data_IF_424505279268
#
_entry.id   IF_424505279268
#
_cell.length_a   1.000
_cell.length_b   1.000
_cell.length_c   1.000
_cell.angle_alpha   90.00
_cell.angle_beta   90.00
_cell.angle_gamma   90.00
#
_symmetry.space_group_name_H-M   'P 1'
#
loop_
_entity.id
_entity.type
_entity.pdbx_description
1 polymer ?
#
# COMPACT_ATOMS: atom_id res chain seq x y z
N UNK A 1 20.79 -7.52 -10.93
CA UNK A 1 19.55 -7.10 -10.90
C UNK A 1 18.39 -7.89 -11.80
N UNK A 2 18.53 -8.07 -13.18
CA UNK A 2 17.93 -9.18 -14.16
C UNK A 2 17.97 -10.51 -13.97
N UNK A 3 18.48 -10.90 -13.44
CA UNK A 3 18.23 -12.17 -12.68
C UNK A 3 17.40 -12.44 -11.58
N UNK A 4 17.37 -12.00 -10.98
CA UNK A 4 16.51 -11.66 -9.56
C UNK A 4 14.95 -11.45 -10.45
N UNK A 5 14.76 -10.63 -11.14
CA UNK A 5 13.69 -10.21 -11.34
C UNK A 5 12.83 -11.59 -12.38
N UNK A 6 13.79 -12.26 -13.72
CA UNK A 6 13.59 -13.17 -14.07
C UNK A 6 13.17 -14.21 -13.51
N UNK A 7 14.11 -14.89 -12.56
CA UNK A 7 14.08 -15.87 -11.30
C UNK A 7 12.11 -15.68 -10.80
N UNK A 8 12.07 -14.37 -10.47
CA UNK A 8 10.40 -13.93 -9.42
C UNK A 8 9.65 -14.69 -10.47
N UNK A 9 9.99 -13.91 -11.52
CA UNK A 9 8.99 -13.97 -12.88
C UNK A 9 8.66 -15.49 -13.16
N UNK A 10 9.96 -16.53 -13.44
CA UNK A 10 9.51 -17.79 -13.76
C UNK A 10 9.28 -18.39 -12.70
N UNK A 11 9.37 -18.15 -11.58
CA UNK A 11 8.70 -18.54 -10.38
C UNK A 11 7.23 -18.41 -10.45
N UNK A 12 7.08 -17.02 -10.04
CA UNK A 12 5.59 -16.74 -10.85
C UNK A 12 4.76 -17.40 -12.01
N UNK A 13 5.61 -17.35 -12.61
CA UNK A 13 4.38 -18.16 -14.04
C UNK A 13 4.35 -19.99 -13.67
N UNK A 14 5.46 -20.34 -12.71
CA UNK A 14 4.96 -21.68 -12.02
C UNK A 14 3.67 -22.14 -11.10
N UNK A 15 3.81 -20.53 -9.96
CA UNK A 15 2.82 -20.82 -9.42
C UNK A 15 1.72 -20.07 -10.30
N UNK A 16 0.98 -20.02 -11.50
CA UNK A 16 -0.39 -19.68 -12.06
C UNK A 16 -1.26 -20.31 -11.59
N UNK A 17 -2.47 -19.80 -11.23
CA UNK A 17 -3.85 -20.04 -10.80
C UNK A 17 -4.24 -21.57 -11.37
N UNK A 18 -3.89 -22.37 -10.96
CA UNK A 18 -5.05 -23.57 -11.06
C UNK A 18 -6.92 -23.03 -10.88
N UNK A 19 -6.60 -23.70 -12.28
CA UNK A 19 -8.21 -22.88 -12.80
C UNK A 19 -9.83 -23.58 -11.94
N UNK A 20 -10.42 -23.77 -11.47
CA UNK A 20 -11.82 -24.11 -11.67
C UNK A 20 -11.61 -25.94 -12.44
N UNK A 21 -11.82 -25.53 -13.77
CA UNK A 21 -11.50 -26.34 -14.84
C UNK A 21 -10.77 -27.21 -14.57
N UNK A 22 -9.13 -26.74 -14.46
CA UNK A 22 -8.39 -27.70 -14.07
C UNK A 22 -8.24 -28.87 -13.07
N UNK A 23 -9.02 -28.10 -11.90
CA UNK A 23 -9.16 -29.41 -10.57
C UNK A 23 -10.15 -30.10 -10.87
N UNK A 24 -11.51 -29.46 -11.81
CA UNK A 24 -12.49 -30.52 -12.34
C UNK A 24 -11.95 -31.68 -13.34
N UNK A 25 -11.42 -31.05 -13.74
CA UNK A 25 -10.63 -32.00 -14.69
C UNK A 25 -9.13 -33.25 -14.46
N UNK A 26 -8.65 -32.84 -13.39
CA UNK A 26 -7.90 -33.74 -12.63
C UNK A 26 -8.52 -34.19 -11.57
N UNK A 27 -9.72 -34.00 -10.85
CA UNK A 27 -10.91 -35.45 -10.34
C UNK A 27 -11.44 -35.86 -11.01
N UNK A 28 -11.84 -35.85 -12.55
CA UNK A 28 -12.14 -36.49 -13.39
C UNK A 28 -11.48 -37.55 -13.80
N UNK A 29 -9.76 -37.10 -13.93
CA UNK A 29 -9.49 -38.84 -14.25
C UNK A 29 -9.02 -39.46 -13.31
N UNK A 30 -9.34 -38.85 -11.90
CA UNK A 30 -9.04 -39.93 -10.98
C UNK A 30 -10.00 -40.34 -10.74
N UNK A 31 -11.42 -40.32 -11.32
CA UNK A 31 -12.59 -40.64 -11.09
C UNK A 31 -12.84 -41.93 -12.18
N UNK A 32 -11.98 -41.59 -13.80
CA UNK A 32 -11.57 -42.46 -14.76
C UNK A 32 -11.05 -43.90 -14.20
N UNK A 33 -9.65 -43.56 -13.48
CA UNK A 33 -9.16 -44.43 -13.02
C UNK A 33 -9.44 -45.07 -11.85
N UNK A 34 -10.81 -44.78 -11.60
CA UNK A 34 -11.07 -45.66 -10.46
C UNK A 34 -10.96 -45.12 -9.03
N UNK A 35 -9.75 -44.31 -9.32
CA UNK A 35 -9.16 -44.12 -7.75
C UNK A 35 -10.33 -43.24 -7.02
N UNK A 36 -10.73 -42.15 -7.32
CA UNK A 36 -12.04 -41.44 -6.55
C UNK A 36 -13.90 -41.73 -6.92
N UNK A 37 -14.30 -42.39 -6.17
CA UNK A 37 -16.12 -42.76 -6.76
C UNK A 37 -16.42 -41.47 -7.64
N UNK A 38 -17.84 -41.58 -8.16
CA UNK A 38 -18.01 -40.47 -8.66
C UNK A 38 -19.33 -39.59 -8.44
N UNK A 39 -19.71 -40.38 -6.92
CA UNK A 39 -20.11 -39.59 -5.71
C UNK A 39 -19.36 -38.71 -4.80
N UNK A 40 -18.55 -38.75 -5.12
CA UNK A 40 -17.42 -37.91 -4.36
C UNK A 40 -16.52 -36.96 -4.98
N UNK A 41 -16.53 -37.04 -5.99
CA UNK A 41 -15.94 -36.14 -7.52
C UNK A 41 -16.07 -34.65 -6.79
N UNK A 42 -17.50 -34.37 -6.55
CA UNK A 42 -17.63 -32.55 -6.62
C UNK A 42 -17.42 -31.98 -5.26
N UNK A 43 -17.42 -33.24 -4.02
CA UNK A 43 -17.49 -32.75 -3.01
C UNK A 43 -15.61 -32.84 -2.96
N UNK A 44 -14.58 -33.89 -3.30
CA UNK A 44 -12.93 -33.01 -3.38
C UNK A 44 -13.12 -32.09 -4.16
N UNK A 45 -13.80 -32.27 -5.18
CA UNK A 45 -13.28 -30.87 -6.15
C UNK A 45 -13.57 -29.53 -5.26
N UNK A 46 -14.73 -29.44 -4.60
CA UNK A 46 -15.13 -28.19 -3.60
C UNK A 46 -13.84 -27.99 -2.66
N UNK A 47 -13.55 -29.05 -1.71
CA UNK A 47 -12.65 -29.28 -1.22
C UNK A 47 -11.01 -28.49 -1.38
N UNK A 48 -10.96 -28.75 -2.32
CA UNK A 48 -9.25 -28.60 -3.19
C UNK A 48 -9.53 -27.06 -3.55
N UNK A 49 -10.46 -26.54 -3.83
CA UNK A 49 -10.86 -25.04 -4.49
C UNK A 49 -10.93 -24.31 -3.11
N UNK A 50 -11.42 -24.74 -2.43
CA UNK A 50 -11.79 -23.96 -0.83
C UNK A 50 -10.32 -23.72 -0.18
N UNK A 51 -9.94 -25.35 -0.27
CA UNK A 51 -8.04 -25.26 0.33
C UNK A 51 -7.12 -24.54 0.24
N UNK A 52 -7.47 -24.80 -1.33
CA UNK A 52 -6.16 -23.46 -2.25
C UNK A 52 -6.69 -22.45 -2.14
N UNK A 53 -8.22 -21.82 -2.00
CA UNK A 53 -8.22 -20.05 -1.35
C UNK A 53 -7.74 -19.56 -0.46
N UNK A 54 -7.71 -20.75 0.71
CA UNK A 54 -7.32 -20.07 2.20
C UNK A 54 -6.06 -20.54 2.36
N UNK A 55 -5.01 -21.45 1.53
CA UNK A 55 -3.31 -21.56 1.72
C UNK A 55 -3.04 -20.12 0.71
N UNK A 56 -3.40 -19.70 -0.35
CA UNK A 56 -3.41 -18.60 -1.31
C UNK A 56 -3.42 -17.39 -0.35
N UNK A 57 -4.83 -16.78 0.16
CA UNK A 57 -4.68 -16.09 1.05
C UNK A 57 -3.47 -15.98 2.51
N UNK A 58 -3.28 -17.28 2.82
CA UNK A 58 -1.99 -17.26 4.02
C UNK A 58 -0.18 -16.93 3.34
N UNK A 59 -0.40 -17.28 2.46
CA UNK A 59 0.86 -16.70 1.58
C UNK A 59 0.47 -15.41 1.15
N UNK A 60 -0.03 -14.64 0.42
CA UNK A 60 -0.44 -13.65 0.15
C UNK A 60 0.00 -12.67 1.12
N UNK A 61 -0.40 -12.98 2.41
CA UNK A 61 -0.27 -12.28 3.54
C UNK A 61 0.92 -12.53 3.94
N UNK A 62 1.69 -13.44 4.40
CA UNK A 62 3.34 -13.96 4.50
C UNK A 62 4.16 -12.90 3.42
N UNK A 63 3.60 -12.82 1.76
CA UNK A 63 4.56 -12.21 1.23
C UNK A 63 4.57 -11.07 1.32
N UNK A 64 3.27 -10.12 1.55
CA UNK A 64 2.85 -8.69 1.93
C UNK A 64 3.89 -8.69 3.16
N UNK A 65 3.24 -8.99 4.00
CA UNK A 65 4.21 -8.57 5.61
C UNK A 65 5.87 -8.37 5.17
N UNK A 66 6.04 -9.81 4.74
CA UNK A 66 7.88 -9.88 4.43
C UNK A 66 8.41 -8.64 3.32
N UNK A 67 7.77 -8.31 2.14
CA UNK A 67 7.79 -7.04 1.38
C UNK A 67 8.14 -5.68 2.64
N UNK A 68 6.62 -5.51 3.20
CA UNK A 68 6.80 -4.61 4.21
C UNK A 68 7.53 -4.66 5.09
N UNK A 69 8.44 -6.11 5.69
CA UNK A 69 9.89 -5.36 6.75
C UNK A 69 10.42 -5.12 5.70
N UNK A 70 10.78 -5.56 4.45
CA UNK A 70 12.64 -4.89 4.05
C UNK A 70 12.03 -3.89 3.23
N UNK A 71 11.25 -3.17 2.95
CA UNK A 71 10.66 -1.94 2.27
C UNK A 71 11.39 -1.27 3.71
N UNK A 72 10.69 -1.54 4.97
CA UNK A 72 10.95 -0.75 6.29
C UNK A 72 12.55 -0.64 6.65
N UNK A 73 12.94 -1.68 6.39
CA UNK A 73 14.43 -2.23 6.22
C UNK A 73 15.15 -1.05 6.07
N UNK A 74 14.73 -1.05 4.14
CA UNK A 74 15.43 0.00 3.39
C UNK A 74 15.32 1.26 3.71
N UNK A 75 14.60 2.00 4.82
CA UNK A 75 13.81 3.33 5.17
C UNK A 75 13.25 3.78 4.00
N UNK A 76 12.49 2.92 3.34
CA UNK A 76 11.18 3.58 2.04
C UNK A 76 10.10 3.91 2.72
N UNK A 77 10.19 5.26 2.79
CA UNK A 77 9.23 5.84 3.41
C UNK A 77 7.53 5.34 2.69
N UNK A 78 6.58 4.82 3.81
CA UNK A 78 5.26 5.01 2.93
C UNK A 78 4.25 6.18 2.42
N UNK A 79 3.50 5.84 1.28
CA UNK A 79 2.81 6.58 1.22
C UNK A 79 2.07 7.32 2.35
N UNK A 80 1.69 7.11 3.42
CA UNK A 80 0.88 8.09 4.69
C UNK A 80 2.06 8.89 5.65
N UNK A 81 3.20 8.46 5.40
CA UNK A 81 4.76 9.15 5.53
C UNK A 81 4.51 10.38 4.95
N UNK A 82 4.34 10.55 3.92
CA UNK A 82 4.16 11.32 2.67
C UNK A 82 3.30 12.35 3.34
N UNK A 83 1.69 11.80 3.07
CA UNK A 83 0.99 12.49 3.54
C UNK A 83 1.60 13.13 5.02
N UNK A 84 1.69 12.57 6.02
CA UNK A 84 1.67 13.49 7.02
C UNK A 84 2.55 14.25 7.36
N UNK A 85 3.78 14.57 6.03
CA UNK A 85 5.26 15.45 5.87
C UNK A 85 4.04 16.40 4.88
N UNK A 86 3.19 16.53 4.03
CA UNK A 86 2.52 17.18 3.42
C UNK A 86 1.58 17.39 4.29
N UNK A 87 1.29 17.50 4.77
CA UNK A 87 -0.24 17.92 6.14
C UNK A 87 0.77 19.19 7.40
N UNK A 88 2.22 18.92 7.83
CA UNK A 88 2.93 19.66 8.41
C UNK A 88 3.26 20.67 7.87
N UNK A 89 3.87 20.69 6.57
CA UNK A 89 4.23 21.43 5.60
C UNK A 89 3.27 22.50 5.20
N UNK A 90 2.09 22.33 5.01
CA UNK A 90 0.73 23.08 4.75
C UNK A 90 0.53 23.87 6.32
N UNK A 91 0.71 23.22 7.41
CA UNK A 91 0.47 24.20 8.73
C UNK A 91 1.64 25.10 8.60
N UNK A 92 2.73 24.57 8.73
CA UNK A 92 4.12 25.15 8.75
C UNK A 92 3.72 26.50 8.02
N UNK A 93 3.27 26.45 6.54
CA UNK A 93 3.18 27.79 5.67
C UNK A 93 2.01 28.65 6.15
N UNK A 94 1.14 28.27 7.05
CA UNK A 94 -0.02 28.96 6.75
C UNK A 94 0.63 29.32 8.08
N UNK A 95 1.02 29.37 9.09
CA UNK A 95 1.51 30.03 10.38
C UNK A 95 2.87 30.92 9.73
N UNK A 96 3.59 30.24 9.00
CA UNK A 96 4.68 31.51 8.58
C UNK A 96 3.97 32.54 7.74
N UNK A 97 2.73 32.28 6.72
CA UNK A 97 1.84 33.68 6.53
C UNK A 97 1.42 33.99 7.32
N UNK A 98 0.66 33.72 8.68
CA UNK A 98 0.09 34.42 9.58
C UNK A 98 1.03 35.59 10.42
N UNK A 99 2.41 35.22 10.72
CA UNK A 99 3.65 35.92 11.10
C UNK A 99 3.99 36.67 10.32
N UNK A 100 4.29 36.70 9.13
CA UNK A 100 4.51 37.47 7.81
C UNK A 100 3.19 38.62 8.10
N UNK A 101 2.00 38.30 7.91
CA UNK A 101 0.89 39.34 8.00
C UNK A 101 0.93 40.10 9.73
N UNK A 102 1.33 39.66 10.56
CA UNK A 102 1.84 40.25 11.82
C UNK A 102 3.08 41.14 12.11
N UNK A 103 4.04 40.90 11.39
CA UNK A 103 5.01 41.64 11.24
C UNK A 103 4.76 42.71 10.52
N UNK A 104 4.34 42.72 9.37
CA UNK A 104 4.25 43.99 8.05
C UNK A 104 2.61 44.72 9.07
N UNK A 105 1.83 44.08 9.83
CA UNK A 105 0.64 45.03 10.67
C UNK A 105 1.66 45.89 11.66
N UNK A 106 2.92 45.77 12.25
CA UNK A 106 3.95 46.39 13.21
C UNK A 106 4.67 46.94 13.01
N UNK A 107 5.26 46.90 11.53
CA UNK A 107 5.71 47.96 10.15
C UNK A 107 5.19 49.17 10.12
N UNK A 108 3.82 49.00 10.40
CA UNK A 108 2.92 49.97 9.81
C UNK A 108 2.46 51.11 10.53
N UNK A 109 3.01 51.02 12.09
CA UNK A 109 2.50 51.79 13.15
C UNK A 109 2.90 53.56 12.14
N UNK A 110 1.66 54.18 12.19
CA UNK A 110 1.91 55.45 11.33
C UNK A 110 2.66 56.26 13.14
N UNK A 111 3.96 57.31 12.40
CA UNK A 111 4.98 58.04 12.80
C UNK A 111 3.38 59.02 13.94
N UNK A 112 3.21 59.04 15.30
CA UNK A 112 2.27 59.90 15.84
C UNK A 112 2.65 61.34 15.54
N UNK A 113 1.78 61.71 15.31
CA UNK A 113 2.28 63.36 15.14
C UNK A 113 2.77 63.76 16.36
N UNK A 114 3.49 65.02 15.52
CA UNK A 114 3.78 65.94 16.67
C UNK A 114 3.39 67.19 16.61
N UNK A 115 2.26 67.65 16.94
CA UNK A 115 1.37 69.09 16.58
C UNK A 115 2.09 69.28 18.13
N UNK A 116 3.52 70.33 17.85
CA UNK A 116 3.16 71.59 18.40
C UNK A 116 3.89 72.75 18.02
N UNK A 117 3.39 73.77 17.96
CA UNK A 117 3.49 75.08 17.59
C UNK A 117 4.28 75.65 17.99
N UNK A 118 5.72 76.39 17.34
CA UNK A 118 6.28 77.98 17.94
C UNK A 118 6.91 78.36 17.14
N UNK A 119 6.08 79.64 16.64
CA UNK A 119 6.07 81.48 16.11
C UNK A 119 7.33 81.65 16.98
N UNK A 120 8.27 81.97 16.55
CA UNK A 120 9.57 83.50 16.72
C UNK A 120 10.76 83.37 15.84
#
# INVERSE_FOLDING_TARGET
MSDLLKKAISLGVGLTVVSKEKVEKAVDELVKRGEVAPSESKALVDRLIERGEEERGLIKSAVQEQVQRVLKDLNVPAKSDIAALEERIAVLERRLAELESISRLEGSQPAEGTPDTRTD
#
